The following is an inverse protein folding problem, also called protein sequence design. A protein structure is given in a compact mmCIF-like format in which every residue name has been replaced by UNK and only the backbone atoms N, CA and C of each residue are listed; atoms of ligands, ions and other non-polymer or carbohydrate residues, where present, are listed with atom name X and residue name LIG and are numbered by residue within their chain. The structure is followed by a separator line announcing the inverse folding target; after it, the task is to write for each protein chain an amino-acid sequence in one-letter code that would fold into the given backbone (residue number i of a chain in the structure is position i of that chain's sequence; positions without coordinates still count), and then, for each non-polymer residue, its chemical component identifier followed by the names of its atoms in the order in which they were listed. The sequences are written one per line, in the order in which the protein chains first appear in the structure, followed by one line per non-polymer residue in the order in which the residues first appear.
data_IF_199854153572
#
_entry.id   IF_199854153572
#
_cell.length_a   1.000
_cell.length_b   1.000
_cell.length_c   1.000
_cell.angle_alpha   90.00
_cell.angle_beta   90.00
_cell.angle_gamma   90.00
#
_symmetry.space_group_name_H-M   'P 1'
#
loop_
_entity.id
_entity.type
_entity.pdbx_description
1 polymer ?
#
# COMPACT_ATOMS: atom_id res chain seq x y z
N UNK A 1 54.99 12.02 -25.26
CA UNK A 1 56.84 12.16 -24.92
C UNK A 1 56.49 13.63 -25.08
N UNK A 2 57.03 14.30 -24.27
CA UNK A 2 57.72 15.94 -23.66
C UNK A 2 57.75 16.42 -22.77
N UNK A 3 59.09 15.88 -22.43
CA UNK A 3 59.82 16.65 -21.47
C UNK A 3 59.87 18.29 -21.21
N UNK A 4 60.66 18.75 -19.73
CA UNK A 4 60.83 19.85 -19.17
C UNK A 4 59.92 20.50 -18.99
N UNK A 5 60.46 20.74 -17.25
CA UNK A 5 61.54 21.40 -16.56
C UNK A 5 61.03 22.67 -15.86
N UNK A 6 60.46 23.49 -14.74
CA UNK A 6 61.37 23.47 -13.42
C UNK A 6 61.71 25.28 -13.63
N UNK A 7 61.54 26.23 -12.80
CA UNK A 7 61.62 25.99 -11.65
C UNK A 7 61.05 27.89 -11.48
N UNK A 8 61.21 28.40 -10.40
CA UNK A 8 61.52 28.64 -8.96
C UNK A 8 60.94 29.21 -8.26
N UNK A 9 61.04 29.24 -7.04
CA UNK A 9 60.55 29.87 -5.27
C UNK A 9 61.22 31.29 -5.12
N UNK A 10 60.08 32.01 -4.29
CA UNK A 10 60.87 32.45 -2.71
C UNK A 10 59.51 32.57 -1.98
N UNK A 11 59.57 31.65 -1.09
CA UNK A 11 59.92 32.10 0.06
C UNK A 11 59.90 33.22 1.45
N UNK A 12 58.78 33.04 2.30
CA UNK A 12 58.82 33.11 3.71
C UNK A 12 59.72 34.38 4.26
N UNK A 13 59.72 34.98 5.82
CA UNK A 13 59.20 33.59 7.03
C UNK A 13 58.58 34.56 8.16
N UNK A 14 58.31 34.05 9.12
CA UNK A 14 58.62 33.74 10.98
C UNK A 14 57.38 34.77 11.22
N UNK A 15 57.63 34.35 13.22
CA UNK A 15 57.70 33.81 13.95
C UNK A 15 56.68 33.46 14.78
N UNK A 16 56.22 31.77 15.59
CA UNK A 16 57.48 31.19 16.66
C UNK A 16 57.12 32.18 17.74
N UNK A 17 56.50 31.61 19.31
CA UNK A 17 56.96 30.88 19.92
C UNK A 17 55.97 30.64 21.42
N UNK A 18 54.78 29.69 21.26
CA UNK A 18 55.40 28.63 22.68
C UNK A 18 56.04 29.26 24.42
N UNK A 19 55.42 28.39 25.12
CA UNK A 19 56.00 27.93 26.49
C UNK A 19 54.74 27.55 27.53
N UNK A 20 54.85 26.28 28.45
CA UNK A 20 54.10 25.67 29.52
C UNK A 20 54.81 25.91 30.81
N UNK A 21 53.92 26.30 31.81
CA UNK A 21 54.42 25.75 33.25
C UNK A 21 53.39 25.17 34.39
N UNK A 22 53.49 23.91 34.88
CA UNK A 22 52.38 23.92 35.94
C UNK A 22 52.96 24.35 37.41
N UNK A 23 51.63 24.40 38.46
CA UNK A 23 51.76 24.72 39.79
C UNK A 23 51.04 23.71 40.48
N UNK A 24 51.08 22.87 40.91
CA UNK A 24 49.98 22.27 41.88
C UNK A 24 49.61 22.59 43.51
N UNK A 25 48.66 22.74 43.84
CA UNK A 25 48.37 23.44 45.13
C UNK A 25 46.68 23.41 45.70
N UNK A 26 46.38 22.09 46.54
CA UNK A 26 45.73 21.15 47.00
C UNK A 26 44.81 22.41 48.16
N UNK A 27 43.85 22.71 47.87
CA UNK A 27 42.73 23.57 49.39
C UNK A 27 41.39 22.52 48.87
N UNK A 28 40.75 21.65 49.59
CA UNK A 28 39.85 21.17 49.24
C UNK A 28 38.39 22.05 50.42
N UNK A 29 37.68 22.99 50.06
CA UNK A 29 36.99 23.46 50.63
C UNK A 29 35.49 22.33 49.66
N UNK A 30 34.72 21.67 50.06
CA UNK A 30 33.79 21.14 50.26
C UNK A 30 32.42 21.94 49.86
N UNK A 31 31.90 22.39 48.65
CA UNK A 31 30.74 22.96 48.52
C UNK A 31 30.27 21.92 47.53
N UNK A 32 28.82 21.46 47.85
CA UNK A 32 27.99 20.25 47.31
C UNK A 32 27.44 20.93 46.11
N UNK A 33 27.97 19.64 45.34
CA UNK A 33 27.60 19.67 43.56
C UNK A 33 26.21 18.52 44.08
N UNK A 34 25.05 19.51 44.24
CA UNK A 34 23.75 18.42 43.24
C UNK A 34 24.10 17.69 42.04
N UNK A 35 23.67 17.04 41.98
CA UNK A 35 23.46 15.50 41.22
C UNK A 35 24.20 15.71 39.51
N UNK A 36 25.21 15.09 39.62
CA UNK A 36 25.59 15.25 38.20
C UNK A 36 25.06 13.69 38.01
N UNK A 37 23.94 13.77 36.84
CA UNK A 37 23.39 12.82 35.44
C UNK A 37 24.53 12.90 34.74
N UNK A 38 24.70 11.59 34.63
CA UNK A 38 25.34 11.12 33.43
C UNK A 38 25.37 11.92 31.78
N UNK A 39 26.60 12.26 31.29
CA UNK A 39 26.15 12.69 30.20
C UNK A 39 25.43 11.89 28.89
N UNK A 40 24.60 12.69 27.89
CA UNK A 40 23.98 12.36 26.83
C UNK A 40 24.25 10.91 26.55
N UNK A 41 25.39 10.73 25.97
CA UNK A 41 25.67 9.66 25.70
C UNK A 41 26.20 8.30 26.64
N UNK A 42 26.15 8.00 27.87
CA UNK A 42 26.35 7.10 29.00
C UNK A 42 25.14 6.55 29.00
N UNK A 43 23.42 7.10 28.64
CA UNK A 43 22.53 6.73 28.83
C UNK A 43 22.13 6.13 27.34
N UNK A 44 22.66 4.95 27.21
CA UNK A 44 22.26 4.17 26.21
C UNK A 44 20.93 2.93 26.13
N UNK A 45 20.40 2.42 27.46
CA UNK A 45 19.13 1.99 27.48
C UNK A 45 18.20 2.42 28.45
N UNK A 46 17.87 3.71 28.40
CA UNK A 46 16.74 4.45 28.58
C UNK A 46 16.03 4.67 27.44
N UNK A 47 14.90 4.45 26.95
CA UNK A 47 13.99 3.86 25.87
C UNK A 47 13.31 5.44 26.26
N UNK A 48 12.15 5.54 25.17
CA UNK A 48 11.13 6.75 24.87
C UNK A 48 9.95 6.31 25.39
N UNK A 49 9.98 7.14 27.03
CA UNK A 49 8.83 6.97 27.84
C UNK A 49 8.95 8.20 28.10
N UNK A 50 7.80 9.46 28.10
CA UNK A 50 7.89 10.66 29.33
C UNK A 50 7.28 10.50 30.63
N UNK A 51 7.64 11.06 31.85
CA UNK A 51 7.52 11.35 32.56
C UNK A 51 7.25 10.24 33.93
N UNK A 52 8.59 10.21 34.50
CA UNK A 52 9.33 9.46 36.02
C UNK A 52 8.30 10.76 36.93
N UNK A 53 7.15 9.57 37.77
CA UNK A 53 6.68 10.25 38.52
C UNK A 53 7.87 10.01 40.02
N UNK A 54 8.27 10.87 41.04
CA UNK A 54 9.15 10.75 42.24
C UNK A 54 8.07 9.54 42.88
N UNK A 55 9.31 8.88 43.60
CA UNK A 55 8.78 8.06 44.78
C UNK A 55 7.91 8.74 45.88
N UNK A 56 6.99 8.09 46.41
CA UNK A 56 6.32 8.52 47.66
C UNK A 56 6.67 7.36 49.14
N UNK A 57 7.42 7.62 49.90
CA UNK A 57 7.27 6.61 50.73
C UNK A 57 6.61 5.49 51.62
N UNK A 58 6.98 4.75 52.10
CA UNK A 58 6.39 3.48 52.58
C UNK A 58 5.55 3.51 53.96
N UNK A 59 4.22 3.36 53.96
CA UNK A 59 3.46 3.15 55.58
C UNK A 59 3.00 1.96 55.63
N UNK A 60 3.74 1.45 56.86
CA UNK A 60 3.86 0.64 57.45
C UNK A 60 1.92 -0.23 58.36
N UNK A 61 2.21 -1.58 57.98
CA UNK A 61 0.69 -2.79 58.82
C UNK A 61 0.44 -2.47 60.59
N UNK A 62 -0.50 -2.20 60.85
CA UNK A 62 -0.35 -4.20 61.45
C UNK A 62 -1.70 -5.02 60.98
N UNK A 63 -1.87 -6.00 60.89
CA UNK A 63 -2.17 -7.17 61.28
C UNK A 63 -3.41 -8.02 61.60
N UNK A 64 -4.02 -8.82 60.93
CA UNK A 64 -4.28 -10.35 61.07
C UNK A 64 -5.61 -10.46 62.28
N UNK A 65 -6.41 -11.44 61.84
CA UNK A 65 -6.32 -12.80 62.61
C UNK A 65 -6.90 -14.09 61.04
N UNK A 66 -6.23 -14.76 61.35
CA UNK A 66 -6.45 -16.35 61.00
C UNK A 66 -6.47 -16.97 62.14
N UNK A 67 -7.30 -18.29 61.63
CA UNK A 67 -8.36 -19.30 61.31
C UNK A 67 -8.92 -20.54 62.05
N UNK A 68 -9.55 -20.98 61.31
CA UNK A 68 -10.39 -21.99 61.95
C UNK A 68 -9.97 -23.20 60.97
N UNK A 69 -9.28 -24.18 61.59
CA UNK A 69 -9.37 -25.76 60.49
C UNK A 69 -10.66 -26.56 60.90
N UNK A 70 -10.92 -27.66 60.63
CA UNK A 70 -11.80 -29.10 60.73
C UNK A 70 -12.48 -28.96 59.47
N UNK A 71 -12.73 -30.35 58.62
CA UNK A 71 -12.31 -31.62 58.41
C UNK A 71 -12.10 -31.59 57.22
N UNK A 72 -11.32 -32.81 56.77
CA UNK A 72 -11.36 -34.08 55.82
C UNK A 72 -12.44 -35.01 55.85
N UNK A 73 -13.06 -34.95 54.97
CA UNK A 73 -14.18 -35.98 54.72
C UNK A 73 -13.49 -36.83 53.09
N UNK A 74 -13.55 -38.12 53.32
CA UNK A 74 -13.06 -38.80 52.38
C UNK A 74 -13.99 -39.02 50.79
N UNK A 75 -13.19 -40.02 49.95
CA UNK A 75 -13.45 -39.11 48.25
C UNK A 75 -14.53 -39.95 48.50
N UNK A 76 -15.61 -39.47 47.35
CA UNK A 76 -16.41 -40.00 46.34
C UNK A 76 -15.93 -40.07 45.08
N UNK A 77 -15.80 -40.87 44.84
CA UNK A 77 -15.26 -41.49 42.91
C UNK A 77 -15.94 -40.67 42.05
N UNK A 78 -15.08 -39.85 41.13
CA UNK A 78 -15.93 -38.93 40.29
C UNK A 78 -16.63 -40.06 38.82
N UNK A 79 -17.77 -40.38 38.89
CA UNK A 79 -18.09 -40.68 37.44
C UNK A 79 -17.16 -39.84 36.26
N UNK A 80 -16.76 -40.83 35.16
CA UNK A 80 -16.52 -39.72 34.11
C UNK A 80 -17.11 -38.75 33.39
N UNK A 81 -17.31 -37.29 33.67
CA UNK A 81 -17.39 -36.20 33.18
C UNK A 81 -17.70 -35.97 31.38
N UNK A 82 -18.67 -36.42 30.77
CA UNK A 82 -18.35 -35.95 29.70
C UNK A 82 -17.85 -34.72 29.18
N UNK A 83 -17.26 -35.08 27.96
CA UNK A 83 -16.12 -33.68 27.55
C UNK A 83 -16.77 -32.50 27.66
N UNK A 84 -16.52 -31.57 28.33
CA UNK A 84 -16.99 -30.35 28.40
C UNK A 84 -16.53 -29.63 27.11
N UNK A 85 -16.99 -28.75 26.12
CA UNK A 85 -16.75 -28.36 24.95
C UNK A 85 -15.25 -27.58 25.57
N UNK A 86 -13.67 -27.81 24.98
CA UNK A 86 -12.56 -27.65 25.35
C UNK A 86 -12.54 -26.53 24.98
N UNK A 87 -12.88 -24.87 25.50
CA UNK A 87 -12.22 -24.25 25.23
C UNK A 87 -10.50 -23.87 24.39
N UNK A 88 -10.16 -23.02 23.71
CA UNK A 88 -9.48 -22.81 22.92
C UNK A 88 -7.77 -23.19 23.65
N UNK A 89 -6.57 -24.10 23.25
CA UNK A 89 -5.98 -24.73 23.63
C UNK A 89 -5.29 -23.58 24.31
N UNK A 90 -4.67 -23.67 25.81
CA UNK A 90 -4.04 -22.60 27.07
C UNK A 90 -2.51 -22.25 26.17
N UNK A 91 -2.53 -20.84 26.08
CA UNK A 91 -1.45 -20.28 25.09
C UNK A 91 -1.57 -20.34 24.01
N UNK A 92 -2.66 -20.84 22.90
CA UNK A 92 -2.80 -20.75 21.77
C UNK A 92 -2.98 -19.60 21.26
N UNK A 93 -2.85 -19.56 19.95
CA UNK A 93 -3.21 -17.73 19.29
C UNK A 93 -4.71 -17.21 19.31
N UNK A 94 -5.46 -18.45 19.52
CA UNK A 94 -6.82 -18.46 19.74
C UNK A 94 -7.13 -17.64 20.86
N UNK A 95 -6.47 -18.64 22.23
CA UNK A 95 -6.48 -18.29 23.66
C UNK A 95 -5.90 -17.38 23.98
N UNK A 96 -5.01 -16.52 22.93
CA UNK A 96 -4.37 -15.06 23.28
C UNK A 96 -5.73 -13.91 22.78
N UNK A 97 -5.89 -14.54 21.85
CA UNK A 97 -7.13 -13.02 20.70
C UNK A 97 -8.55 -13.16 22.02
N UNK A 98 -8.72 -14.16 22.80
CA UNK A 98 -9.83 -13.96 23.70
C UNK A 98 -9.38 -13.30 24.97
N UNK A 99 -8.20 -13.80 25.43
CA UNK A 99 -8.11 -13.89 27.03
C UNK A 99 -7.13 -12.40 26.80
N UNK A 100 -5.76 -12.38 26.49
CA UNK A 100 -5.64 -11.33 26.96
C UNK A 100 -5.80 -10.01 27.05
N UNK A 101 -6.89 -9.60 26.34
CA UNK A 101 -7.82 -8.67 26.54
C UNK A 101 -8.38 -8.04 27.35
N UNK A 102 -8.81 -9.75 28.31
CA UNK A 102 -9.53 -9.63 29.47
C UNK A 102 -8.28 -9.18 30.46
N UNK A 103 -7.49 -9.82 30.80
CA UNK A 103 -6.36 -9.74 31.43
C UNK A 103 -5.33 -8.07 31.30
N UNK A 104 -5.52 -7.60 30.64
CA UNK A 104 -5.55 -5.81 29.78
C UNK A 104 -6.66 -5.59 31.24
N UNK A 105 -7.41 -5.59 30.55
CA UNK A 105 -8.97 -4.91 31.07
C UNK A 105 -8.99 -5.00 32.51
N UNK A 106 -8.43 -5.90 33.27
CA UNK A 106 -8.25 -6.43 34.82
C UNK A 106 -7.49 -5.59 35.04
N UNK A 107 -5.98 -5.72 34.63
CA UNK A 107 -4.96 -4.98 35.38
C UNK A 107 -5.21 -2.88 35.23
N UNK A 108 -5.96 -2.50 33.99
CA UNK A 108 -6.35 -1.29 33.88
C UNK A 108 -7.92 -1.10 35.24
N UNK A 109 -8.68 -1.59 35.52
CA UNK A 109 -9.56 -1.54 36.08
C UNK A 109 -9.46 -1.28 37.51
N UNK A 110 -8.10 -2.29 37.68
CA UNK A 110 -7.95 -2.71 39.49
C UNK A 110 -6.35 -3.02 39.46
N UNK A 111 -5.38 -2.20 38.98
CA UNK A 111 -4.19 -1.97 39.04
C UNK A 111 -3.48 -2.24 40.18
N UNK A 112 -3.86 -3.95 40.55
CA UNK A 112 -2.99 -4.47 41.92
C UNK A 112 -1.42 -5.22 40.82
N UNK A 113 -0.95 -5.31 41.77
CA UNK A 113 0.90 -5.69 41.03
C UNK A 113 0.95 -6.95 40.56
N UNK A 114 0.32 -7.81 41.37
CA UNK A 114 -0.55 -9.52 40.54
C UNK A 114 -1.08 -9.11 39.30
N UNK A 115 -2.12 -8.04 39.56
CA UNK A 115 -2.77 -8.27 38.08
C UNK A 115 -2.13 -7.52 36.84
N UNK A 116 -1.58 -6.48 37.21
CA UNK A 116 -0.17 -6.17 36.24
C UNK A 116 0.99 -6.80 35.84
N UNK A 117 1.21 -7.68 36.70
CA UNK A 117 2.87 -8.79 36.18
C UNK A 117 1.43 -9.72 35.71
N UNK A 118 0.68 -10.60 36.18
CA UNK A 118 -0.33 -11.43 35.32
C UNK A 118 -0.19 -10.68 33.47
N UNK A 119 -1.01 -9.57 33.28
CA UNK A 119 -1.14 -8.97 32.16
C UNK A 119 0.35 -9.21 31.20
N UNK A 120 1.75 -8.44 32.04
CA UNK A 120 2.89 -8.17 31.63
C UNK A 120 3.44 -9.77 31.17
N UNK A 121 3.35 -11.04 31.74
CA UNK A 121 3.67 -12.13 31.73
C UNK A 121 2.99 -12.64 30.44
N UNK A 122 1.64 -12.37 30.12
CA UNK A 122 1.52 -12.82 28.84
C UNK A 122 1.33 -12.23 27.85
N UNK A 123 1.49 -10.39 28.26
CA UNK A 123 2.04 -9.93 26.76
C UNK A 123 3.76 -10.58 26.67
N UNK A 124 4.17 -10.83 27.30
CA UNK A 124 5.77 -11.13 27.07
C UNK A 124 5.37 -12.52 26.36
N UNK A 125 4.89 -13.34 26.75
CA UNK A 125 4.89 -14.61 26.04
C UNK A 125 4.23 -14.65 24.44
N UNK A 126 3.19 -13.38 24.35
CA UNK A 126 2.50 -13.23 23.02
C UNK A 126 3.65 -12.33 21.82
N UNK A 127 5.31 -12.06 22.70
CA UNK A 127 5.88 -11.14 22.08
C UNK A 127 6.80 -12.16 21.88
N UNK A 128 7.28 -12.94 22.31
CA UNK A 128 8.39 -14.31 22.48
C UNK A 128 7.82 -15.08 21.70
N UNK A 129 6.30 -15.51 21.38
CA UNK A 129 5.92 -16.44 20.50
C UNK A 129 5.76 -15.35 19.13
N UNK A 130 5.34 -13.90 18.93
CA UNK A 130 5.67 -13.70 17.61
C UNK A 130 7.22 -13.34 16.66
N UNK A 131 7.92 -13.60 18.31
CA UNK A 131 9.35 -13.91 18.09
C UNK A 131 9.72 -14.94 17.01
N UNK A 132 9.38 -15.89 17.78
CA UNK A 132 9.37 -17.32 16.69
C UNK A 132 8.72 -17.61 15.59
N UNK A 133 7.65 -16.71 15.25
CA UNK A 133 7.57 -16.70 13.74
C UNK A 133 7.88 -15.65 13.11
N UNK A 134 8.80 -14.71 13.55
CA UNK A 134 9.30 -13.82 12.81
C UNK A 134 10.72 -14.87 12.33
N UNK A 135 11.26 -15.47 12.81
CA UNK A 135 12.44 -16.57 12.82
C UNK A 135 12.48 -17.51 11.45
N UNK A 136 11.31 -17.92 12.14
CA UNK A 136 10.32 -19.09 11.33
C UNK A 136 9.86 -18.42 9.70
N UNK A 137 9.76 -17.53 9.44
CA UNK A 137 9.42 -16.58 8.67
C UNK A 137 10.66 -16.62 7.56
N UNK A 138 11.70 -15.82 8.81
CA UNK A 138 12.55 -15.61 7.58
C UNK A 138 13.13 -16.63 7.23
N UNK A 139 13.55 -17.76 8.05
CA UNK A 139 13.65 -19.09 7.01
C UNK A 139 13.10 -19.72 6.46
N UNK A 140 11.78 -19.21 6.01
CA UNK A 140 10.61 -19.73 4.64
C UNK A 140 10.97 -18.80 3.74
N UNK A 141 11.47 -17.53 4.29
CA UNK A 141 11.84 -16.53 2.55
C UNK A 141 12.94 -16.80 2.25
N UNK A 142 14.04 -16.80 2.93
CA UNK A 142 15.22 -16.63 2.60
C UNK A 142 15.19 -17.64 1.76
N UNK A 143 15.88 -17.39 0.20
CA UNK A 143 15.93 -18.40 -0.63
C UNK A 143 15.20 -18.79 -1.73
N UNK A 144 14.02 -18.45 -1.09
CA UNK A 144 12.09 -18.31 -2.19
C UNK A 144 12.04 -17.17 -2.64
N UNK A 145 12.19 -17.22 -4.26
CA UNK A 145 12.07 -16.10 -5.32
C UNK A 145 10.87 -15.55 -5.27
N UNK A 146 9.95 -16.19 -4.69
CA UNK A 146 8.67 -16.00 -4.65
C UNK A 146 8.26 -15.56 -3.32
N UNK A 147 8.93 -15.63 -2.71
CA UNK A 147 8.52 -15.01 -0.70
C UNK A 147 9.46 -13.71 -0.43
N UNK A 148 10.91 -14.08 -1.31
CA UNK A 148 11.56 -13.08 -1.25
C UNK A 148 11.27 -12.06 -1.69
N UNK A 149 11.16 -10.97 -0.89
CA UNK A 149 11.04 -9.22 -1.59
C UNK A 149 11.74 -8.95 -2.06
N UNK A 150 13.31 -9.00 -1.81
CA UNK A 150 14.58 -8.36 -2.10
C UNK A 150 14.39 -9.01 -4.27
N UNK A 151 13.83 -9.62 -4.60
CA UNK A 151 13.22 -10.40 -5.84
C UNK A 151 12.74 -8.97 -6.76
N UNK A 152 11.70 -8.65 -6.11
CA UNK A 152 10.73 -7.56 -6.14
C UNK A 152 11.49 -6.23 -6.06
N UNK A 153 12.12 -5.62 -4.68
CA UNK A 153 12.47 -4.76 -4.19
C UNK A 153 13.93 -4.70 -3.71
N UNK A 154 15.00 -4.37 -4.27
CA UNK A 154 16.33 -4.91 -3.35
C UNK A 154 16.31 -4.05 -2.41
N UNK A 155 16.74 -4.93 -1.13
CA UNK A 155 16.73 -4.09 0.02
C UNK A 155 18.30 -3.02 0.21
N UNK A 156 19.35 -3.87 -0.56
CA UNK A 156 20.38 -3.28 -0.64
C UNK A 156 20.62 -1.27 -0.89
N UNK A 157 20.67 -1.13 -0.19
CA UNK A 157 21.41 0.76 -0.78
C UNK A 157 21.13 1.12 -2.00
N UNK A 158 22.38 0.44 -2.50
CA UNK A 158 23.15 0.81 -3.38
C UNK A 158 22.00 0.19 -4.64
N UNK A 159 21.00 -0.62 -4.07
CA UNK A 159 20.70 -1.20 -5.63
C UNK A 159 19.18 -0.86 -5.34
N UNK A 160 18.44 -0.38 -4.26
CA UNK A 160 17.69 0.40 -4.33
C UNK A 160 17.78 1.56 -5.10
N UNK A 161 19.00 2.60 -4.55
CA UNK A 161 18.79 3.30 -5.18
C UNK A 161 18.72 3.44 -6.87
N UNK A 162 19.21 2.60 -7.26
CA UNK A 162 19.44 2.33 -8.78
C UNK A 162 17.76 2.36 -9.27
N UNK A 163 17.07 1.80 -8.60
CA UNK A 163 16.06 1.03 -8.91
C UNK A 163 14.95 2.51 -9.26
N UNK A 164 15.28 2.91 -7.91
CA UNK A 164 14.33 4.35 -7.88
C UNK A 164 14.75 5.52 -9.03
N UNK A 165 16.01 5.27 -9.42
CA UNK A 165 16.59 6.07 -10.81
C UNK A 165 16.06 5.75 -11.66
N UNK A 166 16.14 4.40 -11.91
CA UNK A 166 15.41 4.28 -13.32
C UNK A 166 13.85 4.25 -13.53
N UNK A 167 13.32 4.02 -12.46
CA UNK A 167 11.64 4.65 -12.22
C UNK A 167 11.46 5.73 -12.39
N UNK A 168 12.49 6.61 -11.53
CA UNK A 168 12.24 8.00 -12.10
C UNK A 168 12.42 8.36 -13.76
N UNK A 169 13.41 7.34 -14.18
CA UNK A 169 14.19 8.15 -15.70
C UNK A 169 12.91 7.71 -16.62
N UNK A 170 12.17 6.24 -16.13
CA UNK A 170 10.86 5.64 -16.88
C UNK A 170 9.45 6.55 -16.62
N UNK A 171 9.53 7.72 -15.57
CA UNK A 171 8.29 8.32 -15.38
C UNK A 171 8.48 9.25 -16.36
N UNK A 172 9.71 10.14 -16.25
CA UNK A 172 10.08 11.29 -17.15
C UNK A 172 10.06 10.59 -18.46
N UNK A 173 10.41 9.82 -19.24
CA UNK A 173 10.08 9.31 -20.37
C UNK A 173 8.53 9.27 -21.33
N UNK A 174 8.28 8.79 -19.84
CA UNK A 174 6.63 8.59 -20.09
C UNK A 174 6.01 9.63 -20.49
N UNK A 175 6.22 10.56 -19.50
CA UNK A 175 5.06 12.14 -19.23
C UNK A 175 5.64 12.85 -20.90
N UNK A 176 6.91 13.04 -21.32
CA UNK A 176 7.20 12.89 -22.67
C UNK A 176 6.51 12.37 -23.49
N UNK A 177 6.14 11.42 -23.15
CA UNK A 177 5.18 10.49 -24.71
C UNK A 177 3.99 10.73 -24.25
N UNK A 178 3.54 11.48 -22.86
CA UNK A 178 2.18 11.77 -22.87
C UNK A 178 1.74 13.48 -23.28
N UNK A 179 3.12 14.23 -23.08
CA UNK A 179 2.61 15.40 -23.68
C UNK A 179 3.11 15.52 -25.44
N UNK A 180 3.62 14.64 -25.86
CA UNK A 180 2.93 14.64 -27.56
C UNK A 180 1.84 14.07 -28.01
N UNK A 181 0.92 13.74 -26.76
CA UNK A 181 -0.36 13.49 -27.11
C UNK A 181 -1.44 14.19 -26.67
N UNK A 182 -1.58 15.18 -25.57
CA UNK A 182 -1.95 16.05 -25.16
C UNK A 182 -1.04 17.14 -24.53
N UNK A 183 -1.98 18.40 -24.44
CA UNK A 183 -2.03 19.35 -24.00
C UNK A 183 -2.49 19.38 -22.16
N UNK A 184 -2.24 20.49 -21.69
CA UNK A 184 -2.53 20.75 -20.36
C UNK A 184 -3.43 22.47 -20.56
N UNK A 185 -4.31 22.39 -19.76
CA UNK A 185 -5.27 23.48 -19.41
C UNK A 185 -4.73 24.33 -17.86
N UNK A 186 -4.18 25.33 -18.21
CA UNK A 186 -3.99 25.85 -16.73
C UNK A 186 -4.95 26.98 -16.32
N UNK A 187 -5.93 27.05 -16.16
CA UNK A 187 -7.13 28.22 -15.34
C UNK A 187 -6.29 28.86 -13.99
N UNK A 188 -6.72 29.92 -14.05
CA UNK A 188 -5.91 30.20 -13.04
C UNK A 188 -7.25 31.81 -12.60
N UNK A 189 -6.63 32.77 -11.51
CA UNK A 189 -6.93 34.06 -11.55
C UNK A 189 -5.83 34.89 -11.33
N UNK A 190 -5.79 35.96 -11.57
CA UNK A 190 -4.62 36.99 -10.85
C UNK A 190 -4.78 37.81 -9.36
N UNK A 191 -5.74 37.62 -9.04
CA UNK A 191 -6.45 38.07 -7.69
C UNK A 191 -6.10 36.52 -6.38
N UNK A 192 -5.64 35.28 -7.45
CA UNK A 192 -5.46 33.87 -6.12
C UNK A 192 -4.00 34.00 -6.46
N UNK A 193 -3.02 34.36 -4.79
CA UNK A 193 -1.66 33.81 -4.78
C UNK A 193 -1.18 32.76 -4.95
N UNK A 194 -2.34 31.46 -4.66
CA UNK A 194 -2.23 30.00 -5.02
C UNK A 194 -1.80 29.80 -6.73
N UNK A 195 -2.24 30.54 -7.47
CA UNK A 195 -2.41 30.70 -9.02
C UNK A 195 -0.96 30.84 -9.51
N UNK A 196 -0.83 31.95 -8.54
CA UNK A 196 0.93 32.92 -8.88
C UNK A 196 1.57 31.80 -8.30
N UNK A 197 2.12 31.16 -7.23
CA UNK A 197 3.32 30.25 -6.85
C UNK A 197 2.33 28.67 -7.67
N UNK A 198 1.97 28.22 -8.34
CA UNK A 198 1.45 27.46 -9.22
C UNK A 198 1.82 27.30 -10.55
N UNK A 199 2.16 28.67 -10.75
CA UNK A 199 2.76 29.04 -12.42
C UNK A 199 4.08 28.29 -12.81
N UNK A 200 4.97 28.51 -11.74
CA UNK A 200 6.37 28.03 -12.35
C UNK A 200 6.66 26.53 -12.18
N UNK A 201 5.89 26.05 -11.50
CA UNK A 201 5.56 24.31 -11.58
C UNK A 201 5.13 23.57 -12.97
N UNK A 202 3.81 24.85 -13.10
CA UNK A 202 3.70 24.46 -14.49
C UNK A 202 4.38 24.96 -15.53
N UNK A 203 5.43 25.70 -15.73
CA UNK A 203 6.22 26.48 -16.45
C UNK A 203 7.44 24.88 -16.96
N UNK A 204 7.46 24.06 -15.73
CA UNK A 204 8.76 22.90 -15.47
C UNK A 204 8.37 21.81 -16.12
N UNK A 205 6.63 21.84 -16.61
CA UNK A 205 6.32 21.10 -16.96
C UNK A 205 6.04 21.16 -18.55
N UNK A 206 6.07 22.42 -19.09
CA UNK A 206 6.50 23.31 -20.68
C UNK A 206 8.22 22.72 -20.83
N UNK A 207 8.99 23.04 -20.41
CA UNK A 207 10.30 23.05 -20.48
C UNK A 207 10.99 22.03 -20.30
N UNK A 208 10.76 20.92 -18.96
CA UNK A 208 11.04 19.74 -18.75
C UNK A 208 10.70 18.84 -19.51
N UNK A 209 9.16 18.41 -19.55
CA UNK A 209 8.60 17.35 -20.54
C UNK A 209 8.03 17.65 -21.78
N UNK A 210 7.87 19.07 -22.23
CA UNK A 210 7.59 19.55 -23.59
C UNK A 210 5.99 19.25 -23.53
N UNK A 211 5.07 19.87 -22.59
CA UNK A 211 3.89 20.09 -22.93
C UNK A 211 3.53 20.80 -23.27
N UNK A 212 2.41 21.21 -24.26
CA UNK A 212 1.54 22.35 -24.72
C UNK A 212 1.20 22.83 -23.44
N UNK A 213 0.90 24.16 -23.30
CA UNK A 213 0.11 24.69 -22.36
C UNK A 213 -0.78 25.76 -22.49
N UNK A 214 -1.88 25.77 -22.50
CA UNK A 214 -2.73 26.91 -22.65
C UNK A 214 -3.12 27.20 -20.85
N UNK A 215 -2.75 28.42 -20.90
CA UNK A 215 -3.19 29.35 -20.07
C UNK A 215 -4.57 30.00 -20.15
N UNK A 216 -5.21 29.97 -19.02
CA UNK A 216 -6.74 30.71 -19.20
C UNK A 216 -7.27 31.25 -17.99
N UNK A 217 -7.11 32.81 -18.28
CA UNK A 217 -7.39 33.98 -17.17
C UNK A 217 -8.64 34.13 -17.06
N UNK A 218 -9.25 33.67 -15.86
CA UNK A 218 -10.68 33.46 -14.94
C UNK A 218 -10.92 35.11 -14.93
N UNK A 219 -10.38 36.19 -14.82
CA UNK A 219 -10.24 37.45 -14.47
C UNK A 219 -10.01 38.46 -15.69
N UNK A 220 -9.56 37.97 -16.75
CA UNK A 220 -9.03 38.83 -18.09
C UNK A 220 -7.66 39.36 -17.85
N UNK A 221 -6.78 38.60 -16.75
CA UNK A 221 -5.37 39.27 -16.11
C UNK A 221 -4.56 38.69 -16.28
N UNK A 222 -3.39 38.88 -16.35
CA UNK A 222 -2.28 38.19 -16.60
C UNK A 222 -1.69 37.80 -15.20
N UNK A 223 -1.17 36.81 -15.09
CA UNK A 223 -0.26 36.77 -13.63
C UNK A 223 0.88 37.62 -12.59
N UNK A 224 0.54 37.97 -11.87
CA UNK A 224 1.51 38.96 -11.11
C UNK A 224 3.15 38.69 -11.13
N UNK A 225 3.58 37.50 -11.21
CA UNK A 225 4.93 37.17 -11.42
C UNK A 225 4.96 37.20 -13.09
N UNK A 226 4.03 37.55 -14.29
CA UNK A 226 4.37 38.06 -15.00
C UNK A 226 4.89 36.59 -16.03
N UNK A 227 5.06 35.40 -15.30
CA UNK A 227 4.88 34.02 -16.26
C UNK A 227 3.75 33.78 -17.15
N UNK A 228 3.16 32.98 -18.10
CA UNK A 228 2.49 32.97 -19.19
C UNK A 228 1.85 34.67 -19.65
N UNK A 229 2.71 35.40 -20.17
CA UNK A 229 2.05 36.52 -20.72
C UNK A 229 1.23 36.44 -21.89
N UNK A 230 0.79 35.15 -22.78
CA UNK A 230 0.27 34.68 -23.71
C UNK A 230 -1.00 33.62 -23.18
N UNK A 231 -1.82 34.40 -22.35
CA UNK A 231 -3.12 33.63 -21.74
C UNK A 231 -4.55 33.41 -22.84
N UNK A 232 -5.34 32.78 -22.91
CA UNK A 232 -6.57 33.16 -22.91
C UNK A 232 -7.42 33.35 -22.10
N UNK A 233 -8.78 34.28 -22.54
CA UNK A 233 -9.77 34.55 -21.02
C UNK A 233 -10.59 33.46 -21.28
N UNK A 234 -11.32 32.99 -20.20
CA UNK A 234 -12.47 31.83 -20.28
C UNK A 234 -13.74 32.55 -20.85
N UNK A 235 -14.33 31.72 -21.82
CA UNK A 235 -15.03 31.44 -22.52
C UNK A 235 -16.58 30.37 -22.55
N UNK A 236 -15.94 30.22 -21.00
CA UNK A 236 -17.82 29.10 -20.63
C UNK A 236 -16.84 27.88 -20.45
N UNK A 237 -15.58 27.08 -20.90
CA UNK A 237 -14.77 26.05 -20.93
C UNK A 237 -14.88 25.78 -18.76
N UNK A 238 -14.50 26.50 -17.82
CA UNK A 238 -14.34 26.35 -16.55
C UNK A 238 -15.58 26.06 -16.26
N UNK A 239 -16.97 26.39 -16.61
CA UNK A 239 -18.44 26.12 -16.23
C UNK A 239 -18.17 24.92 -16.79
N UNK A 240 -18.46 24.53 -17.81
CA UNK A 240 -18.84 23.28 -18.74
C UNK A 240 -18.19 21.78 -17.83
N UNK A 241 -16.31 22.65 -17.12
CA UNK A 241 -15.55 21.63 -16.72
C UNK A 241 -15.50 20.91 -15.01
N UNK A 242 -16.51 22.15 -14.69
CA UNK A 242 -16.92 22.19 -13.19
C UNK A 242 -16.15 22.84 -12.41
N UNK A 243 -15.22 23.73 -12.65
CA UNK A 243 -13.69 24.55 -12.11
C UNK A 243 -14.83 25.28 -10.90
N UNK A 244 -14.19 24.85 -9.61
CA UNK A 244 -14.96 26.02 -8.41
C UNK A 244 -13.77 26.39 -7.45
N UNK A 245 -12.75 26.06 -7.73
CA UNK A 245 -11.17 26.36 -7.18
C UNK A 245 -10.23 26.44 -7.98
N UNK A 246 -9.20 27.38 -7.70
CA UNK A 246 -8.40 27.55 -8.36
C UNK A 246 -7.10 27.89 -7.53
N UNK A 247 -5.71 27.33 -8.21
CA UNK A 247 -5.66 27.07 -9.63
C UNK A 247 -6.04 25.53 -10.05
N UNK A 248 -6.54 25.55 -10.98
CA UNK A 248 -7.26 24.10 -11.73
C UNK A 248 -6.30 23.61 -12.99
N UNK A 249 -5.96 22.80 -12.95
CA UNK A 249 -5.16 21.51 -14.03
C UNK A 249 -5.89 20.64 -14.84
N UNK A 250 -6.42 20.45 -16.07
CA UNK A 250 -6.51 19.55 -16.76
C UNK A 250 -5.41 19.26 -18.02
N UNK A 251 -5.77 18.12 -18.23
CA UNK A 251 -5.56 17.37 -19.60
C UNK A 251 -6.23 17.57 -20.62
N UNK A 252 -5.63 18.36 -21.99
CA UNK A 252 -6.52 18.34 -23.30
C UNK A 252 -5.91 17.64 -24.53
N UNK A 253 -6.76 16.55 -25.08
CA UNK A 253 -6.48 15.90 -26.24
C UNK A 253 -6.77 16.73 -27.62
N UNK A 254 -6.34 16.73 -28.68
CA UNK A 254 -6.70 17.42 -30.16
C UNK A 254 -8.31 16.84 -30.28
N UNK A 255 -8.49 15.85 -29.86
CA UNK A 255 -9.86 15.39 -30.23
C UNK A 255 -11.27 15.79 -29.52
N UNK A 256 -10.37 16.88 -28.48
CA UNK A 256 -11.55 17.63 -27.20
C UNK A 256 -11.70 16.64 -26.18
N UNK A 257 -10.57 15.41 -26.30
CA UNK A 257 -11.22 14.83 -24.25
C UNK A 257 -11.03 16.10 -23.88
N UNK A 258 -11.37 15.79 -22.29
CA UNK A 258 -10.67 16.83 -20.76
C UNK A 258 -10.45 15.83 -19.74
N UNK A 259 -9.51 15.88 -18.86
CA UNK A 259 -9.28 14.53 -17.96
C UNK A 259 -8.51 15.20 -16.92
N UNK A 260 -9.38 15.65 -15.63
CA UNK A 260 -8.95 16.91 -14.51
C UNK A 260 -7.69 16.05 -14.02
N UNK A 261 -6.89 16.73 -13.76
CA UNK A 261 -5.71 16.90 -12.89
C UNK A 261 -5.91 17.32 -11.28
N UNK A 262 -6.48 18.38 -11.06
CA UNK A 262 -6.81 18.94 -9.47
C UNK A 262 -7.42 20.08 -9.49
N UNK A 263 -8.10 20.30 -8.71
CA UNK A 263 -8.50 22.11 -8.24
C UNK A 263 -7.79 22.49 -7.20
N UNK A 264 -6.47 23.46 -7.02
CA UNK A 264 -5.93 23.62 -5.88
C UNK A 264 -4.15 23.55 -5.83
N UNK A 265 -3.72 23.83 -5.05
CA UNK A 265 -1.95 24.27 -5.43
C UNK A 265 -1.70 22.46 -5.38
N UNK A 266 -0.68 22.48 -5.84
CA UNK A 266 0.25 20.55 -6.04
C UNK A 266 1.52 20.99 -5.95
N UNK A 267 1.97 19.67 -6.03
CA UNK A 267 3.74 19.75 -5.72
C UNK A 267 3.71 19.36 -7.79
N UNK A 268 4.80 19.67 -7.75
CA UNK A 268 5.29 18.67 -9.44
C UNK A 268 5.31 17.47 -8.86
N UNK A 269 5.68 16.95 -8.16
CA UNK A 269 5.79 15.38 -8.13
C UNK A 269 4.09 14.60 -7.98
N UNK A 270 3.22 15.66 -7.48
CA UNK A 270 1.90 15.01 -7.56
C UNK A 270 1.46 15.24 -8.90
N UNK A 271 1.38 16.86 -9.25
CA UNK A 271 1.36 16.76 -10.84
C UNK A 271 1.66 15.70 -11.94
N UNK A 272 2.78 15.53 -11.95
CA UNK A 272 3.80 14.27 -12.62
C UNK A 272 2.88 13.34 -12.56
N UNK A 273 2.62 12.87 -11.08
CA UNK A 273 1.82 11.06 -11.16
C UNK A 273 0.45 11.64 -11.39
N UNK A 274 -0.22 12.58 -11.05
CA UNK A 274 -1.89 12.88 -11.69
C UNK A 274 -1.86 12.74 -12.80
N UNK A 275 -1.02 13.25 -13.17
CA UNK A 275 -0.80 13.59 -15.13
C UNK A 275 -0.72 11.85 -15.74
N UNK A 276 -0.40 11.08 -15.23
CA UNK A 276 0.10 9.75 -15.22
C UNK A 276 -1.01 8.80 -15.48
N UNK A 277 -1.71 9.16 -14.25
CA UNK A 277 -2.72 8.14 -14.04
C UNK A 277 -4.58 8.65 -14.23
N UNK A 278 -4.55 9.69 -15.18
CA UNK A 278 -5.26 10.39 -15.96
C UNK A 278 -4.65 9.87 -17.28
N UNK A 279 -4.04 10.08 -17.44
CA UNK A 279 -3.48 9.73 -18.68
C UNK A 279 -3.42 7.85 -19.38
N UNK A 280 -3.36 7.22 -17.91
CA UNK A 280 -3.74 5.84 -18.08
C UNK A 280 -5.32 5.81 -18.27
N UNK A 281 -6.01 6.27 -16.99
CA UNK A 281 -7.65 6.38 -17.29
C UNK A 281 -8.34 6.61 -18.46
N UNK A 282 -7.79 7.86 -19.17
CA UNK A 282 -8.33 7.74 -20.79
C UNK A 282 -7.66 7.33 -21.68
N UNK A 283 -6.97 6.09 -21.47
CA UNK A 283 -6.41 5.47 -22.57
C UNK A 283 -5.32 5.71 -23.35
N UNK A 284 -4.38 6.87 -22.80
CA UNK A 284 -3.69 7.33 -23.07
C UNK A 284 -2.40 6.60 -23.17
N UNK A 285 -1.78 6.26 -22.19
CA UNK A 285 -0.98 5.22 -21.66
C UNK A 285 -1.62 3.85 -21.31
N UNK A 286 -1.23 2.84 -21.58
CA UNK A 286 -1.04 1.54 -21.32
C UNK A 286 -0.82 1.16 -19.74
N UNK A 287 -1.12 0.08 -19.15
CA UNK A 287 -1.05 -0.36 -18.12
C UNK A 287 0.14 -0.59 -18.38
N UNK A 288 1.13 -1.50 -19.26
CA UNK A 288 2.72 -1.64 -19.47
C UNK A 288 3.46 -0.36 -18.94
N UNK A 289 2.80 0.34 -19.85
CA UNK A 289 3.43 1.89 -19.80
C UNK A 289 3.71 2.17 -18.30
N UNK A 290 2.64 2.28 -17.95
CA UNK A 290 2.58 2.78 -16.57
C UNK A 290 3.79 1.83 -15.90
N UNK A 291 3.29 0.89 -15.29
CA UNK A 291 4.31 -0.27 -15.12
C UNK A 291 5.51 0.18 -15.07
N UNK A 292 6.08 0.23 -15.57
CA UNK A 292 7.24 0.71 -15.85
C UNK A 292 7.97 1.48 -14.95
N UNK A 293 7.27 3.15 -14.48
CA UNK A 293 7.41 3.80 -13.50
C UNK A 293 7.39 3.05 -12.13
N UNK A 294 7.34 2.14 -12.10
CA UNK A 294 6.70 1.47 -10.31
C UNK A 294 8.69 1.25 -10.22
N UNK A 295 9.23 1.69 -8.69
CA UNK A 295 10.73 1.34 -8.31
C UNK A 295 10.41 0.02 -7.80
N UNK A 296 10.69 -1.31 -9.26
CA UNK A 296 10.63 -2.39 -8.31
C UNK A 296 11.99 -3.00 -9.17
N UNK A 297 12.19 -4.27 -9.41
CA UNK A 297 13.67 -4.74 -10.04
C UNK A 297 13.19 -5.20 -11.52
N UNK A 298 14.26 -5.06 -12.22
CA UNK A 298 14.01 -5.47 -13.92
C UNK A 298 13.37 -6.85 -13.75
N UNK A 299 13.81 -7.73 -13.27
CA UNK A 299 13.26 -8.99 -12.89
C UNK A 299 11.28 -9.06 -12.94
N UNK A 300 10.83 -7.97 -11.89
CA UNK A 300 9.50 -7.82 -11.48
C UNK A 300 9.12 -6.33 -12.58
N UNK A 301 9.69 -5.92 -13.47
CA UNK A 301 9.21 -4.75 -14.16
C UNK A 301 9.07 -6.03 -15.52
N UNK A 302 9.46 -7.19 -16.04
CA UNK A 302 9.65 -7.86 -17.13
C UNK A 302 8.93 -8.94 -17.33
N UNK A 303 7.94 -9.13 -16.21
CA UNK A 303 6.90 -10.69 -15.70
C UNK A 303 6.10 -10.39 -16.79
N UNK A 304 5.61 -10.70 -17.50
CA UNK A 304 4.53 -10.97 -18.73
C UNK A 304 3.53 -11.11 -17.51
N UNK A 305 1.90 -10.87 -18.21
CA UNK A 305 0.96 -10.94 -17.44
C UNK A 305 0.96 -12.44 -17.27
N UNK A 306 0.81 -13.33 -17.58
CA UNK A 306 1.24 -15.13 -17.57
C UNK A 306 2.41 -15.48 -16.21
N UNK A 307 3.54 -14.95 -16.52
CA UNK A 307 4.51 -15.14 -15.88
C UNK A 307 4.18 -14.68 -14.05
N UNK A 308 3.11 -13.03 -13.40
CA UNK A 308 2.41 -12.36 -12.52
C UNK A 308 1.43 -12.78 -12.64
N UNK A 309 0.90 -14.17 -13.13
CA UNK A 309 -0.10 -14.66 -12.70
C UNK A 309 0.31 -16.21 -12.06
N UNK A 310 1.13 -16.58 -12.85
CA UNK A 310 2.04 -17.62 -12.26
C UNK A 310 3.04 -17.94 -10.92
N UNK A 311 3.10 -16.16 -10.88
CA UNK A 311 3.91 -16.21 -9.09
C UNK A 311 2.60 -15.74 -8.52
N UNK A 312 1.78 -15.22 -8.54
CA UNK A 312 0.64 -15.01 -7.31
C UNK A 312 -0.29 -16.67 -7.09
N UNK A 313 -0.46 -17.15 -8.60
CA UNK A 313 -0.80 -18.85 -8.08
C UNK A 313 0.08 -19.17 -7.18
N UNK A 314 1.17 -19.60 -7.42
CA UNK A 314 1.90 -20.30 -6.37
C UNK A 314 2.36 -19.27 -5.18
N UNK A 315 2.42 -18.32 -5.07
CA UNK A 315 1.88 -17.79 -3.49
C UNK A 315 1.24 -17.94 -3.06
N UNK A 316 -0.05 -17.85 -3.38
CA UNK A 316 -1.59 -18.58 -3.06
C UNK A 316 -1.43 -19.86 -2.69
N UNK A 317 -0.55 -20.86 -3.42
CA UNK A 317 -0.79 -22.48 -3.09
C UNK A 317 0.19 -22.63 -2.10
N UNK A 318 1.59 -21.89 -2.07
CA UNK A 318 2.22 -22.08 -0.56
C UNK A 318 1.61 -21.41 0.56
N UNK A 319 0.70 -20.69 0.50
CA UNK A 319 0.03 -19.70 1.49
C UNK A 319 -1.26 -20.97 1.67
N UNK A 320 -1.80 -21.79 1.03
CA UNK A 320 -2.92 -22.62 1.38
C UNK A 320 -2.56 -23.65 1.88
N UNK A 321 -1.24 -24.43 1.59
CA UNK A 321 -0.39 -25.40 1.80
C UNK A 321 0.07 -25.11 3.56
N UNK A 322 0.44 -23.43 3.57
CA UNK A 322 0.97 -23.45 4.85
C UNK A 322 -0.90 -23.43 5.96
N UNK A 323 -1.67 -23.80 5.54
CA UNK A 323 -3.34 -23.66 6.11
C UNK A 323 -3.79 -22.17 5.85
N UNK A 324 -5.39 -22.51 5.99
CA UNK A 324 -5.86 -21.15 5.89
C UNK A 324 -5.93 -19.87 6.40
N UNK A 325 -5.39 -19.59 7.46
CA UNK A 325 -5.16 -18.70 8.16
C UNK A 325 -3.83 -17.81 7.00
N UNK A 326 -2.71 -18.13 6.43
CA UNK A 326 -1.92 -17.86 5.51
C UNK A 326 -2.47 -17.47 4.26
N UNK A 327 -3.27 -18.17 3.32
CA UNK A 327 -4.70 -17.93 2.21
C UNK A 327 -5.45 -16.66 2.20
N UNK A 328 -5.70 -16.45 3.83
CA UNK A 328 -6.88 -15.18 4.17
C UNK A 328 -5.45 -14.06 3.98
N UNK A 329 -4.66 -14.01 4.59
CA UNK A 329 -3.41 -13.22 4.91
C UNK A 329 -3.03 -12.81 3.23
N UNK A 330 -2.73 -13.77 2.71
CA UNK A 330 -2.53 -13.81 1.08
C UNK A 330 -3.02 -12.30 0.52
N UNK A 331 -4.67 -13.46 0.70
CA UNK A 331 -5.79 -12.50 -0.16
C UNK A 331 -6.38 -11.03 0.47
N UNK A 332 -5.76 -10.67 1.50
CA UNK A 332 -6.09 -9.41 2.51
C UNK A 332 -5.21 -8.60 1.88
N UNK A 333 -3.86 -9.11 1.56
CA UNK A 333 -2.81 -8.45 1.06
C UNK A 333 -2.09 -7.81 -0.24
N UNK A 334 -2.69 -8.63 -1.23
CA UNK A 334 -2.49 -9.42 -2.66
C UNK A 334 -3.53 -9.65 -3.59
N UNK A 335 -4.81 -9.73 -2.28
CA UNK A 335 -5.98 -10.77 -3.73
C UNK A 335 -6.57 -9.69 -4.73
N UNK A 336 -6.65 -8.31 -4.28
CA UNK A 336 -7.15 -7.46 -5.23
C UNK A 336 -6.19 -7.09 -6.48
N UNK A 337 -4.73 -7.13 -6.33
CA UNK A 337 -3.74 -7.29 -7.53
C UNK A 337 -3.55 -8.67 -7.90
N UNK A 338 -3.89 -9.62 -7.58
CA UNK A 338 -3.93 -11.60 -7.58
C UNK A 338 -4.93 -11.30 -8.92
N UNK A 339 -6.11 -11.18 -8.52
CA UNK A 339 -8.11 -10.77 -9.12
C UNK A 339 -7.70 -10.29 -10.49
N UNK A 340 -7.29 -8.49 -10.24
CA UNK A 340 -7.07 -7.75 -11.31
C UNK A 340 -6.49 -8.22 -12.82
N UNK A 341 -4.53 -9.33 -12.36
CA UNK A 341 -3.95 -10.17 -13.27
C UNK A 341 -5.17 -11.28 -13.60
N UNK A 342 -5.33 -12.50 -12.96
CA UNK A 342 -6.24 -13.11 -13.18
C UNK A 342 -7.06 -12.85 -14.24
N UNK A 343 -8.11 -12.02 -13.80
CA UNK A 343 -9.08 -11.47 -15.05
C UNK A 343 -8.25 -11.32 -16.54
N UNK A 344 -7.79 -10.46 -15.96
CA UNK A 344 -6.95 -10.03 -17.52
C UNK A 344 -5.84 -10.80 -18.14
N UNK A 345 -5.73 -12.28 -17.72
CA UNK A 345 -5.38 -13.58 -18.42
C UNK A 345 -6.21 -14.01 -18.80
N UNK A 346 -7.86 -14.26 -18.15
CA UNK A 346 -8.75 -14.38 -18.65
C UNK A 346 -9.04 -13.99 -19.76
N UNK A 347 -8.98 -12.70 -20.29
CA UNK A 347 -9.53 -11.84 -21.02
C UNK A 347 -8.50 -11.90 -22.73
N UNK A 348 -7.12 -12.13 -21.98
CA UNK A 348 -6.18 -12.27 -23.31
C UNK A 348 -6.35 -13.44 -23.61
N UNK A 349 -5.73 -14.93 -23.10
CA UNK A 349 -5.37 -15.92 -23.12
C UNK A 349 -6.60 -16.58 -23.54
N UNK A 350 -7.89 -16.42 -22.99
CA UNK A 350 -9.08 -17.04 -22.98
C UNK A 350 -10.02 -16.49 -23.53
N UNK A 351 -9.87 -15.26 -23.77
CA UNK A 351 -10.73 -14.67 -24.63
C UNK A 351 -12.17 -14.88 -24.10
N UNK A 352 -12.28 -14.44 -22.56
CA UNK A 352 -13.61 -14.41 -21.53
C UNK A 352 -13.84 -12.57 -22.22
N UNK A 353 -14.79 -12.48 -21.85
CA UNK A 353 -15.66 -11.33 -21.72
C UNK A 353 -15.11 -10.43 -20.30
N UNK A 354 -15.79 -9.06 -20.41
CA UNK A 354 -14.99 -8.34 -19.18
C UNK A 354 -16.04 -9.14 -17.89
N UNK A 355 -17.24 -9.27 -18.30
CA UNK A 355 -18.06 -9.74 -17.18
C UNK A 355 -17.96 -11.21 -17.02
N UNK A 356 -17.13 -12.05 -17.87
CA UNK A 356 -16.94 -13.86 -17.63
C UNK A 356 -15.87 -13.33 -16.57
N UNK A 357 -14.46 -12.88 -17.32
CA UNK A 357 -13.22 -12.63 -16.43
C UNK A 357 -13.74 -12.33 -15.06
N UNK A 358 -14.71 -11.22 -14.81
CA UNK A 358 -14.97 -11.02 -13.53
C UNK A 358 -15.22 -12.35 -12.45
N UNK A 359 -15.97 -13.25 -12.84
CA UNK A 359 -16.76 -14.04 -12.21
C UNK A 359 -15.31 -15.16 -12.14
N UNK A 360 -14.63 -15.04 -12.79
CA UNK A 360 -13.47 -15.99 -12.86
C UNK A 360 -12.30 -15.58 -12.07
N UNK A 361 -12.53 -14.57 -11.89
CA UNK A 361 -11.43 -13.99 -10.95
C UNK A 361 -11.70 -13.78 -9.65
N UNK A 362 -12.91 -13.36 -9.15
CA UNK A 362 -13.86 -13.48 -7.55
C UNK A 362 -14.01 -14.94 -6.97
N UNK A 363 -13.89 -16.29 -8.09
CA UNK A 363 -13.82 -17.13 -7.83
C UNK A 363 -12.59 -17.94 -6.93
N UNK A 364 -11.19 -16.94 -6.89
CA UNK A 364 -10.50 -17.23 -6.04
C UNK A 364 -10.38 -16.65 -4.47
N UNK A 365 -11.40 -15.77 -4.35
CA UNK A 365 -11.88 -15.55 -2.98
C UNK A 365 -13.02 -15.81 -2.27
N UNK A 366 -13.68 -15.58 -0.69
CA UNK A 366 -14.60 -16.29 -0.51
C UNK A 366 -15.76 -14.91 -0.08
N UNK A 367 -15.80 -13.68 -0.51
CA UNK A 367 -16.12 -12.51 -0.75
C UNK A 367 -17.36 -13.53 -1.75
N UNK A 368 -18.52 -13.54 -0.86
CA UNK A 368 -19.82 -13.61 -1.72
C UNK A 368 -20.53 -12.66 -2.50
N UNK A 369 -20.45 -11.58 -1.50
CA UNK A 369 -21.03 -10.21 -2.16
C UNK A 369 -20.40 -9.37 -3.60
N UNK A 370 -19.32 -9.63 -3.93
CA UNK A 370 -18.62 -9.27 -4.76
C UNK A 370 -18.58 -10.38 -6.29
N UNK A 371 -18.65 -12.11 -5.63
CA UNK A 371 -18.73 -12.88 -6.36
C UNK A 371 -20.46 -12.61 -7.03
N UNK A 372 -21.67 -12.31 -6.14
CA UNK A 372 -22.96 -12.38 -6.26
C UNK A 372 -23.05 -11.16 -7.07
N UNK A 373 -22.36 -9.59 -7.27
CA UNK A 373 -22.21 -8.46 -8.08
C UNK A 373 -21.89 -9.23 -9.03
N UNK A 374 -20.56 -10.06 -9.27
CA UNK A 374 -20.33 -10.05 -10.56
C UNK A 374 -20.87 -10.85 -11.42
N UNK A 375 -21.65 -11.93 -11.06
CA UNK A 375 -22.67 -12.51 -11.39
C UNK A 375 -23.86 -11.82 -11.88
N UNK A 376 -24.55 -10.61 -11.21
CA UNK A 376 -25.23 -10.12 -11.67
C UNK A 376 -24.83 -9.05 -12.81
N UNK A 377 -24.21 -9.29 -13.13
CA UNK A 377 -23.29 -8.10 -14.23
C UNK A 377 -23.06 -9.03 -15.29
N UNK A 378 -22.03 -10.51 -15.38
CA UNK A 378 -22.82 -11.04 -15.99
C UNK A 378 -24.12 -11.57 -16.32
N UNK A 379 -25.09 -11.99 -15.98
CA UNK A 379 -26.49 -11.93 -16.48
C UNK A 379 -27.36 -10.84 -17.08
N UNK A 380 -26.69 -9.68 -16.14
CA UNK A 380 -27.49 -8.80 -17.61
C UNK A 380 -26.82 -8.36 -19.07
N UNK A 381 -25.50 -9.84 -19.40
CA UNK A 381 -24.67 -9.39 -20.99
C UNK A 381 -26.01 -10.21 -21.41
N UNK A 382 -26.63 -11.05 -20.74
CA UNK A 382 -27.68 -12.17 -21.23
C UNK A 382 -28.96 -11.51 -21.30
N UNK A 383 -29.75 -10.84 -20.63
CA UNK A 383 -31.03 -10.25 -20.46
C UNK A 383 -31.43 -9.86 -21.49
N UNK A 384 -32.73 -10.16 -21.38
CA UNK A 384 -33.81 -9.73 -22.54
C UNK A 384 -33.62 -8.60 -23.14
N UNK A 385 -33.80 -7.89 -24.30
CA UNK A 385 -33.53 -6.45 -24.74
C UNK A 385 -34.66 -6.10 -24.85
N UNK A 386 -35.63 -4.66 -23.95
CA UNK A 386 -36.25 -3.78 -24.77
C UNK A 386 -36.00 -3.19 -25.96
N UNK A 387 -37.23 -2.58 -26.90
CA UNK A 387 -37.26 -2.22 -28.27
C UNK A 387 -35.56 -1.30 -28.65
N UNK A 388 -35.28 -0.56 -27.51
CA UNK A 388 -34.75 0.61 -27.53
C UNK A 388 -32.81 0.14 -27.65
N UNK A 389 -32.43 -1.78 -27.23
CA UNK A 389 -31.52 -2.16 -27.05
C UNK A 389 -31.19 -2.58 -25.39
N UNK A 390 -31.79 -1.58 -24.86
CA UNK A 390 -31.54 -1.68 -22.98
C UNK A 390 -31.90 -3.21 -22.74
N UNK A 391 -30.88 -3.59 -21.45
CA UNK A 391 -31.33 -4.66 -20.70
C UNK A 391 -32.71 -4.31 -19.87
N UNK A 392 -33.71 -5.78 -19.97
CA UNK A 392 -34.94 -5.17 -19.37
C UNK A 392 -34.42 -6.02 -17.68
N UNK A 393 -34.81 -5.51 -17.16
CA UNK A 393 -35.11 -5.28 -15.30
C UNK A 393 -36.03 -5.13 -14.86
N UNK A 394 -36.32 -6.13 -13.71
CA UNK A 394 -37.82 -6.22 -13.52
C UNK A 394 -36.58 -6.49 -11.29
N UNK A 395 -37.52 -5.34 -10.81
CA UNK A 395 -36.97 -5.62 -9.17
C UNK A 395 -35.35 -5.37 -9.11
N UNK A 396 -34.54 -4.63 -10.19
CA UNK A 396 -33.24 -4.58 -10.07
C UNK A 396 -31.90 -5.89 -10.75
N UNK A 397 -33.03 -6.57 -10.81
CA UNK A 397 -32.45 -8.06 -11.29
C UNK A 397 -32.52 -7.90 -13.10
N UNK A 398 -31.36 -8.35 -14.22
CA UNK A 398 -32.00 -8.69 -15.63
C UNK A 398 -33.05 -9.73 -15.80
N UNK A 399 -34.10 -9.50 -15.99
CA UNK A 399 -34.77 -10.25 -16.84
C UNK A 399 -34.07 -11.20 -18.16
N UNK A 400 -34.09 -12.94 -18.02
CA UNK A 400 -33.61 -13.73 -18.53
C UNK A 400 -35.02 -14.36 -18.90
N UNK A 401 -34.40 -14.98 -19.95
CA UNK A 401 -35.78 -16.11 -20.83
C UNK A 401 -35.05 -17.35 -20.24
N UNK A 402 -35.53 -18.20 -19.72
CA UNK A 402 -35.20 -19.70 -19.16
C UNK A 402 -33.78 -20.19 -19.86
N UNK A 403 -33.74 -19.86 -20.87
CA UNK A 403 -32.86 -20.56 -21.57
C UNK A 403 -31.62 -19.83 -21.35
N UNK A 404 -31.30 -18.65 -20.99
CA UNK A 404 -30.54 -17.42 -20.74
C UNK A 404 -30.35 -17.49 -19.21
N UNK A 405 -31.07 -17.97 -18.26
CA UNK A 405 -31.03 -18.47 -17.07
C UNK A 405 -30.11 -19.81 -16.85
N UNK A 406 -30.65 -20.59 -17.26
CA UNK A 406 -29.76 -22.20 -17.89
C UNK A 406 -28.77 -21.73 -18.00
N UNK A 407 -28.17 -21.35 -18.88
CA UNK A 407 -26.52 -20.72 -19.88
C UNK A 407 -25.93 -20.11 -19.13
N UNK A 408 -26.52 -19.08 -18.06
CA UNK A 408 -25.42 -18.34 -17.36
C UNK A 408 -25.11 -18.61 -16.10
N UNK A 409 -26.23 -19.81 -15.20
CA UNK A 409 -26.00 -20.33 -14.38
C UNK A 409 -24.89 -21.93 -14.97
N UNK A 410 -25.14 -22.54 -15.65
CA UNK A 410 -23.85 -23.35 -16.27
C UNK A 410 -22.61 -23.01 -16.62
N UNK A 411 -22.54 -21.40 -17.07
CA UNK A 411 -21.22 -20.54 -17.35
C UNK A 411 -20.61 -19.95 -15.76
N UNK A 412 -21.27 -19.65 -15.33
CA UNK A 412 -20.58 -19.36 -13.98
C UNK A 412 -20.57 -20.52 -13.12
N UNK A 413 -20.80 -22.11 -13.15
CA UNK A 413 -20.39 -23.19 -12.53
C UNK A 413 -18.92 -22.89 -13.38
N UNK A 414 -19.12 -23.09 -14.48
CA UNK A 414 -17.77 -23.40 -15.36
C UNK A 414 -16.85 -22.49 -14.61
N UNK A 415 -16.85 -21.25 -15.01
CA UNK A 415 -15.94 -20.48 -14.27
C UNK A 415 -15.19 -20.51 -13.33
N UNK A 416 -16.38 -20.86 -12.15
CA UNK A 416 -15.82 -21.03 -11.00
C UNK A 416 -15.09 -22.22 -10.43
N UNK A 417 -15.62 -23.92 -11.29
CA UNK A 417 -14.91 -24.63 -11.17
C UNK A 417 -13.30 -25.12 -11.96
N UNK A 418 -13.52 -23.80 -13.07
CA UNK A 418 -12.16 -23.90 -13.18
C UNK A 418 -10.78 -23.32 -12.56
N UNK A 419 -11.08 -22.51 -11.37
CA UNK A 419 -10.32 -22.35 -10.50
C UNK A 419 -9.76 -23.32 -9.43
N UNK A 420 -10.64 -24.71 -9.35
CA UNK A 420 -10.27 -25.90 -8.36
C UNK A 420 -9.70 -26.71 -9.21
N UNK A 421 -9.65 -26.49 -10.97
CA UNK A 421 -9.14 -27.42 -11.22
C UNK A 421 -7.38 -27.31 -11.53
N UNK A 422 -7.19 -26.45 -11.31
CA UNK A 422 -5.56 -26.05 -10.94
C UNK A 422 -4.81 -26.14 -12.38
N UNK A 423 -3.74 -26.84 -12.75
CA UNK A 423 -3.37 -26.94 -13.88
C UNK A 423 -4.10 -27.29 -15.09
N UNK A 424 -5.57 -27.97 -15.17
CA UNK A 424 -6.15 -28.13 -16.07
C UNK A 424 -7.33 -26.77 -16.00
N UNK A 425 -7.58 -25.74 -15.34
CA UNK A 425 -8.23 -24.57 -15.70
C UNK A 425 -8.49 -24.21 -17.00
N UNK A 426 -7.51 -24.35 -17.96
CA UNK A 426 -7.18 -23.71 -19.08
C UNK A 426 -8.32 -25.05 -20.46
N UNK A 427 -8.81 -26.08 -19.71
CA UNK A 427 -9.20 -26.68 -20.48
C UNK A 427 -10.83 -26.34 -20.31
N UNK A 428 -11.52 -25.88 -19.18
CA UNK A 428 -12.88 -25.44 -19.17
C UNK A 428 -12.88 -24.12 -19.66
N UNK A 429 -11.98 -22.83 -19.29
CA UNK A 429 -11.92 -21.54 -20.45
C UNK A 429 -11.82 -21.70 -21.81
N UNK A 430 -11.22 -22.78 -21.95
CA UNK A 430 -11.02 -22.99 -23.62
C UNK A 430 -11.92 -23.30 -24.46
N UNK A 431 -13.36 -24.16 -23.62
CA UNK A 431 -14.72 -24.02 -24.00
C UNK A 431 -15.28 -23.02 -24.24
N UNK A 432 -15.22 -22.05 -22.83
CA UNK A 432 -15.78 -20.87 -23.12
C UNK A 432 -15.55 -20.02 -24.43
N UNK A 433 -13.81 -19.78 -24.67
CA UNK A 433 -13.80 -19.19 -25.45
C UNK A 433 -14.06 -19.26 -27.11
N UNK A 434 -14.51 -21.08 -27.80
CA UNK A 434 -14.65 -21.62 -28.46
C UNK A 434 -16.45 -20.76 -28.29
N UNK A 435 -17.49 -20.53 -27.36
CA UNK A 435 -18.32 -20.61 -27.28
C UNK A 435 -18.59 -19.01 -27.72
N UNK A 436 -17.32 -17.79 -27.02
CA UNK A 436 -17.38 -16.34 -27.69
C UNK A 436 -16.65 -16.15 -29.06
N UNK A 437 -16.06 -16.93 -29.11
CA UNK A 437 -15.47 -17.22 -30.76
C UNK A 437 -17.29 -16.96 -31.79
N UNK A 438 -17.85 -17.83 -31.45
CA UNK A 438 -18.70 -18.67 -32.19
C UNK A 438 -20.15 -17.08 -32.68
N UNK A 439 -19.87 -16.46 -30.88
CA UNK A 439 -20.80 -15.84 -31.05
C UNK A 439 -20.60 -14.26 -30.93
N UNK A 440 -19.27 -14.04 -31.79
CA UNK A 440 -18.83 -12.81 -31.76
C UNK A 440 -18.41 -11.74 -30.99
N UNK A 441 -18.80 -12.60 -29.66
CA UNK A 441 -18.22 -11.65 -28.25
C UNK A 441 -17.06 -11.59 -28.06
N UNK A 442 -16.25 -10.58 -28.02
CA UNK A 442 -14.63 -10.15 -27.83
C UNK A 442 -14.51 -8.87 -27.43
#
# INVERSE_FOLDING_TARGET
MGKYVRETMKKSPLNLLLLAALTLGASHQAWAQDGTRPGFYERKEEGWFWYKEEPKEPEKKPEKPKPKPVAEAKPTQPKPAAPLPSGPEMFSAEWFRENLPKYKDLAWNNPTVENVRTFLYLQRFAIDRSEQFSDATELAVVGDPFLDEITRRPAATFASQQVDRDAGNAKNMLLKSVAERVGIFFFYKSDDDYSDLQAPLIKMLEQGEGFSIIPVSMDGKPLPSGLFPHYKTDEGHAKQLGIVTFPAVYLASPDGQFAPIGQGPMSLPELNHRILVAAKRNGWVTDEEFNRTRPVSEAAKGMSIEERGAFYAAALSSAAEAGGGAAQQFMNQYGDEFKETMQSIAQSRYGLTESQAAVYAESFDTNEGRMNQAVQNLKMEYAERNPDGSPMMQGGQPVLSQQNEEFTDKLVNVLQNSTEAGDRSGSYLTAVRGYNIANQRF
#
